data_IF_531143935814
#
_entry.id   IF_531143935814
#
_cell.length_a   1.000
_cell.length_b   1.000
_cell.length_c   1.000
_cell.angle_alpha   90.00
_cell.angle_beta   90.00
_cell.angle_gamma   90.00
#
_symmetry.space_group_name_H-M   'P 1'
#
loop_
_entity.id
_entity.type
_entity.pdbx_description
1 polymer ?
#
# COMPACT_ATOMS: atom_id res chain seq x y z
N UNK A 1 28.95 -58.97 -54.75
CA UNK A 1 29.31 -57.73 -54.77
C UNK A 1 29.00 -56.84 -53.61
N UNK A 2 29.97 -57.16 -52.19
CA UNK A 2 29.76 -56.23 -51.30
C UNK A 2 30.05 -54.61 -51.82
N UNK A 3 28.58 -53.91 -50.98
CA UNK A 3 28.60 -53.11 -51.17
C UNK A 3 30.00 -51.86 -50.02
N UNK A 4 30.41 -50.64 -50.97
CA UNK A 4 31.36 -50.07 -49.93
C UNK A 4 31.18 -49.32 -48.85
N UNK A 5 31.86 -49.92 -47.91
CA UNK A 5 31.86 -49.25 -46.45
C UNK A 5 31.63 -47.54 -46.60
N UNK A 6 30.74 -47.16 -46.72
CA UNK A 6 31.23 -45.33 -46.02
C UNK A 6 32.09 -45.03 -44.89
N UNK A 7 33.23 -44.59 -45.62
CA UNK A 7 34.37 -43.65 -44.55
C UNK A 7 33.85 -42.63 -43.75
N UNK A 8 33.42 -42.82 -42.68
CA UNK A 8 33.13 -41.91 -41.39
C UNK A 8 34.48 -40.59 -41.67
N UNK A 9 33.81 -39.70 -42.13
CA UNK A 9 35.22 -38.44 -41.60
C UNK A 9 35.59 -38.37 -40.46
N UNK A 10 36.56 -37.98 -40.13
CA UNK A 10 37.00 -37.83 -38.51
C UNK A 10 36.60 -36.36 -38.36
N UNK A 11 35.57 -36.59 -37.32
CA UNK A 11 35.22 -35.09 -36.85
C UNK A 11 36.24 -34.17 -35.89
N UNK A 12 36.39 -33.00 -36.69
CA UNK A 12 37.93 -32.43 -35.42
C UNK A 12 37.38 -32.07 -34.28
N UNK A 13 38.25 -32.35 -33.86
CA UNK A 13 38.39 -32.41 -31.93
C UNK A 13 38.37 -31.25 -31.95
N UNK A 14 37.57 -30.74 -30.93
CA UNK A 14 37.91 -29.35 -30.27
C UNK A 14 38.96 -28.63 -29.25
N UNK A 15 39.68 -27.95 -29.11
CA UNK A 15 40.67 -27.70 -28.41
C UNK A 15 40.57 -27.05 -27.56
N UNK A 16 40.88 -27.04 -26.16
CA UNK A 16 41.01 -26.99 -25.23
C UNK A 16 40.86 -24.74 -24.90
N UNK A 17 41.85 -24.11 -25.64
CA UNK A 17 41.72 -23.20 -26.02
C UNK A 17 40.66 -22.71 -26.83
N UNK A 18 39.84 -23.46 -27.82
CA UNK A 18 38.83 -22.53 -28.02
C UNK A 18 37.90 -22.96 -26.91
N UNK A 19 37.21 -23.80 -26.77
CA UNK A 19 36.67 -24.19 -25.51
C UNK A 19 36.44 -23.00 -24.56
N UNK A 20 37.73 -22.59 -23.92
CA UNK A 20 38.32 -21.32 -22.89
C UNK A 20 38.24 -19.93 -23.56
N UNK A 21 38.29 -20.13 -24.57
CA UNK A 21 37.71 -18.48 -25.21
C UNK A 21 36.62 -17.99 -25.67
N UNK A 22 35.58 -19.47 -25.67
CA UNK A 22 34.22 -19.03 -25.75
C UNK A 22 33.32 -18.43 -24.09
N UNK A 23 34.62 -19.24 -23.42
CA UNK A 23 33.62 -19.29 -22.27
C UNK A 23 34.15 -18.47 -21.30
N UNK A 24 35.62 -17.89 -22.12
CA UNK A 24 35.62 -16.31 -21.10
C UNK A 24 35.02 -15.00 -22.08
N UNK A 25 34.77 -15.04 -23.23
CA UNK A 25 33.78 -14.42 -24.13
C UNK A 25 32.05 -14.32 -23.46
N UNK A 26 31.65 -15.55 -23.25
CA UNK A 26 30.31 -15.43 -22.88
C UNK A 26 30.12 -15.19 -21.04
N UNK A 27 31.32 -15.63 -20.67
CA UNK A 27 31.31 -15.22 -19.35
C UNK A 27 31.12 -13.12 -19.00
N UNK A 28 31.79 -12.42 -20.37
CA UNK A 28 32.20 -10.89 -20.25
C UNK A 28 30.95 -11.11 -20.87
N UNK A 29 30.48 -11.46 -21.90
CA UNK A 29 28.60 -11.08 -22.02
C UNK A 29 27.72 -10.85 -21.38
N UNK A 30 27.58 -12.18 -20.37
CA UNK A 30 26.36 -12.10 -19.35
C UNK A 30 27.26 -11.62 -17.69
N UNK A 31 28.30 -10.91 -17.87
CA UNK A 31 28.45 -10.42 -16.77
C UNK A 31 28.10 -8.96 -16.87
N UNK A 32 28.17 -8.38 -18.11
CA UNK A 32 27.78 -7.08 -17.93
C UNK A 32 25.90 -6.97 -18.82
N UNK A 33 25.67 -8.15 -19.20
CA UNK A 33 24.01 -8.26 -19.41
C UNK A 33 23.18 -8.42 -18.62
N UNK A 34 23.44 -9.02 -17.41
CA UNK A 34 22.77 -9.32 -16.19
C UNK A 34 22.18 -7.83 -15.35
N UNK A 35 23.48 -7.30 -14.92
CA UNK A 35 22.69 -6.09 -13.89
C UNK A 35 22.25 -4.93 -14.70
N UNK A 36 22.37 -4.53 -16.37
CA UNK A 36 21.88 -4.33 -17.38
C UNK A 36 20.38 -4.63 -17.61
N UNK A 37 19.86 -6.03 -17.82
CA UNK A 37 18.73 -5.91 -17.58
C UNK A 37 17.79 -6.09 -16.23
N UNK A 38 18.57 -6.48 -14.89
CA UNK A 38 17.97 -6.02 -13.56
C UNK A 38 17.60 -4.58 -13.88
N UNK A 39 18.37 -4.03 -13.77
CA UNK A 39 18.02 -2.19 -13.73
C UNK A 39 17.27 -2.12 -14.59
N UNK A 40 16.58 -2.45 -16.11
CA UNK A 40 15.83 -2.32 -17.33
C UNK A 40 14.32 -2.78 -16.28
N UNK A 41 14.57 -3.88 -15.89
CA UNK A 41 13.28 -4.54 -15.37
C UNK A 41 12.69 -3.78 -13.72
N UNK A 42 13.91 -3.34 -13.02
CA UNK A 42 12.98 -2.30 -12.43
C UNK A 42 12.51 -1.24 -12.46
N UNK A 43 13.22 -0.85 -13.42
CA UNK A 43 12.82 0.90 -14.09
C UNK A 43 11.43 0.36 -14.72
N UNK A 44 10.78 -0.82 -15.30
CA UNK A 44 9.50 -1.17 -16.04
C UNK A 44 9.03 -1.47 -15.00
N UNK A 45 8.82 -2.03 -13.92
CA UNK A 45 8.08 -2.05 -12.48
C UNK A 45 7.69 -0.62 -11.85
N UNK A 46 8.96 -0.19 -11.67
CA UNK A 46 8.14 1.78 -11.34
C UNK A 46 7.71 1.89 -12.32
N UNK A 47 7.70 2.34 -13.53
CA UNK A 47 6.75 2.70 -14.61
C UNK A 47 5.31 2.15 -14.35
N UNK A 48 5.18 0.74 -14.00
CA UNK A 48 3.88 0.03 -13.62
C UNK A 48 3.10 0.60 -12.50
N UNK A 49 4.17 0.93 -11.31
CA UNK A 49 3.49 1.13 -10.13
C UNK A 49 2.54 2.73 -10.20
N UNK A 50 3.85 3.81 -10.83
CA UNK A 50 3.27 5.13 -11.32
C UNK A 50 2.09 4.95 -11.69
N UNK A 51 1.87 3.93 -13.30
CA UNK A 51 0.70 4.08 -13.83
C UNK A 51 -1.01 3.27 -12.90
N UNK A 52 -0.40 2.67 -12.17
CA UNK A 52 -1.16 2.05 -11.11
C UNK A 52 -1.63 3.27 -9.91
N UNK A 53 -1.09 3.97 -9.43
CA UNK A 53 -0.99 5.41 -8.87
C UNK A 53 -1.58 6.49 -9.74
N UNK A 54 -1.62 6.60 -10.83
CA UNK A 54 -2.18 7.05 -11.91
C UNK A 54 -3.56 6.61 -11.90
N UNK A 55 -3.71 5.15 -12.36
CA UNK A 55 -5.80 4.97 -12.53
C UNK A 55 -6.52 5.12 -10.70
N UNK A 56 -5.53 4.58 -9.61
CA UNK A 56 -6.07 5.36 -8.41
C UNK A 56 -6.43 6.55 -8.53
N UNK A 57 -5.70 7.50 -8.91
CA UNK A 57 -5.88 8.93 -9.04
C UNK A 57 -7.23 9.23 -10.03
N UNK A 58 -7.29 8.56 -11.36
CA UNK A 58 -8.81 8.81 -12.21
C UNK A 58 -9.45 8.31 -11.43
N UNK A 59 -9.59 7.58 -10.66
CA UNK A 59 -10.77 6.58 -10.34
C UNK A 59 -10.74 8.07 -8.68
N UNK A 60 -10.01 8.29 -7.89
CA UNK A 60 -10.53 9.35 -7.25
C UNK A 60 -11.18 10.74 -7.56
N UNK A 61 -10.98 11.36 -8.96
CA UNK A 61 -11.34 12.12 -9.43
C UNK A 61 -12.90 11.74 -10.03
N UNK A 62 -12.64 10.80 -10.20
CA UNK A 62 -13.96 9.91 -10.68
C UNK A 62 -15.10 9.99 -9.80
N UNK A 63 -14.49 9.94 -8.57
CA UNK A 63 -15.53 9.59 -7.63
C UNK A 63 -15.60 11.30 -6.59
N UNK A 64 -14.93 12.13 -6.85
CA UNK A 64 -15.38 13.53 -6.73
C UNK A 64 -16.07 13.86 -7.56
N UNK A 65 -16.49 13.79 -8.94
CA UNK A 65 -16.87 13.82 -9.63
C UNK A 65 -18.65 13.29 -9.90
N UNK A 66 -18.50 12.25 -9.46
CA UNK A 66 -19.71 11.85 -8.76
C UNK A 66 -20.70 12.26 -7.59
N UNK A 67 -20.03 12.32 -6.47
CA UNK A 67 -20.50 12.89 -5.12
C UNK A 67 -19.98 14.04 -5.04
N UNK A 68 -19.35 14.59 -5.31
CA UNK A 68 -19.36 15.94 -4.81
C UNK A 68 -18.14 15.92 -3.39
N UNK A 69 -17.43 15.53 -3.26
CA UNK A 69 -16.43 15.18 -2.34
C UNK A 69 -15.44 13.79 -2.16
N UNK A 70 -14.10 14.31 -1.62
CA UNK A 70 -13.63 12.84 -1.89
C UNK A 70 -13.80 11.57 -1.24
N UNK A 71 -13.53 10.42 -1.31
CA UNK A 71 -13.41 9.13 -0.15
C UNK A 71 -12.91 9.58 1.47
N UNK A 72 -13.74 9.03 1.87
CA UNK A 72 -12.66 9.77 2.91
C UNK A 72 -11.82 8.07 3.75
N UNK A 73 -10.52 9.17 4.14
CA UNK A 73 -9.81 7.84 4.53
C UNK A 73 -10.33 6.34 5.33
N UNK A 74 -11.41 6.62 6.12
CA UNK A 74 -12.65 5.89 6.89
C UNK A 74 -13.49 6.24 6.57
N UNK A 75 -14.52 5.59 5.88
CA UNK A 75 -16.29 6.01 6.62
C UNK A 75 -16.79 4.91 7.18
N UNK A 76 -17.22 5.47 7.75
CA UNK A 76 -18.03 5.15 9.22
C UNK A 76 -19.36 4.42 9.30
N UNK A 77 -19.84 3.01 9.79
CA UNK A 77 -21.32 3.32 9.65
C UNK A 77 -21.66 2.65 11.27
N UNK A 78 -23.19 3.53 11.31
CA UNK A 78 -23.35 3.20 12.70
C UNK A 78 -24.36 1.69 12.64
N UNK A 79 -24.42 0.46 13.84
CA UNK A 79 -24.91 -0.54 13.66
C UNK A 79 -26.41 0.05 14.32
N UNK A 80 -27.11 1.12 14.82
CA UNK A 80 -27.65 1.49 15.06
C UNK A 80 -28.91 1.77 14.16
N UNK A 81 -28.20 2.27 12.72
CA UNK A 81 -28.63 2.21 11.30
C UNK A 81 -29.64 1.36 10.99
N UNK A 82 -29.04 0.09 11.48
CA UNK A 82 -29.07 -1.39 10.84
C UNK A 82 -30.17 -2.19 11.76
N UNK A 83 -31.02 -2.08 12.49
CA UNK A 83 -31.87 -2.56 13.55
C UNK A 83 -32.48 -4.58 13.17
N UNK A 84 -32.36 -4.94 11.95
CA UNK A 84 -33.18 -6.10 11.21
C UNK A 84 -31.74 -6.75 11.25
N UNK A 85 -30.27 -6.41 11.26
CA UNK A 85 -29.23 -7.50 11.42
C UNK A 85 -28.46 -6.97 12.39
N UNK A 86 -28.41 -7.63 13.68
CA UNK A 86 -27.93 -7.29 14.62
C UNK A 86 -25.94 -7.59 14.41
N UNK A 87 -25.58 -6.96 15.11
CA UNK A 87 -24.40 -6.52 14.81
C UNK A 87 -23.27 -7.70 15.70
N UNK A 88 -22.41 -9.34 15.45
CA UNK A 88 -22.01 -9.56 16.19
C UNK A 88 -21.06 -8.98 17.21
N UNK A 89 -21.55 -9.21 18.64
CA UNK A 89 -21.36 -8.98 19.26
C UNK A 89 -20.08 -8.76 19.71
N UNK A 90 -18.74 -9.60 18.94
CA UNK A 90 -17.64 -9.04 18.95
C UNK A 90 -17.07 -7.99 18.26
N UNK A 91 -17.84 -7.71 16.92
CA UNK A 91 -17.44 -6.27 16.46
C UNK A 91 -17.69 -5.45 17.29
N UNK A 92 -19.20 -5.07 18.10
CA UNK A 92 -19.39 -4.19 19.19
C UNK A 92 -18.44 -3.78 19.86
N UNK A 93 -17.74 -5.17 20.76
CA UNK A 93 -16.66 -4.57 21.88
C UNK A 93 -15.40 -3.81 21.12
N UNK A 94 -15.05 -4.42 19.99
CA UNK A 94 -13.96 -3.69 19.40
C UNK A 94 -13.84 -2.50 18.40
N UNK A 95 -15.31 -2.28 17.76
CA UNK A 95 -15.52 -1.14 16.89
C UNK A 95 -16.30 -0.09 17.54
N UNK A 96 -16.68 -0.13 19.11
CA UNK A 96 -17.81 0.75 19.62
C UNK A 96 -19.32 0.67 18.34
N UNK A 97 -20.01 -0.40 18.34
CA UNK A 97 -20.95 -0.26 17.42
C UNK A 97 -20.76 0.03 15.97
N UNK A 98 -19.52 0.06 15.83
CA UNK A 98 -19.23 0.83 14.53
C UNK A 98 -18.70 0.24 13.47
N UNK A 99 -18.73 -0.06 11.95
CA UNK A 99 -17.89 -0.46 10.88
C UNK A 99 -17.62 -0.29 10.19
N UNK A 100 -16.65 0.01 9.36
CA UNK A 100 -15.69 0.93 8.68
C UNK A 100 -15.26 0.48 7.25
N UNK A 101 -15.18 1.42 6.25
CA UNK A 101 -14.73 1.05 4.92
C UNK A 101 -13.66 2.13 4.45
N UNK A 102 -12.45 1.24 4.25
CA UNK A 102 -10.94 2.28 4.19
C UNK A 102 -11.37 3.15 2.05
N UNK A 103 -10.47 4.11 2.28
CA UNK A 103 -10.64 4.63 0.96
C UNK A 103 -10.80 3.77 -0.45
N UNK A 104 -9.85 2.74 -0.62
CA UNK A 104 -9.38 2.38 -1.71
C UNK A 104 -10.94 1.23 -2.12
N UNK A 105 -11.25 0.56 -0.86
CA UNK A 105 -12.77 0.52 -1.22
C UNK A 105 -13.96 1.20 -1.50
N UNK A 106 -13.85 2.39 -0.90
CA UNK A 106 -14.76 3.22 -2.06
C UNK A 106 -14.68 3.49 -3.38
N UNK A 107 -13.45 3.63 -3.56
CA UNK A 107 -12.94 3.60 -4.97
C UNK A 107 -13.51 2.23 -5.91
N UNK A 108 -13.46 1.32 -5.56
CA UNK A 108 -14.07 0.29 -6.44
C UNK A 108 -14.72 0.00 -7.35
N UNK A 109 -15.64 0.86 -7.47
CA UNK A 109 -17.02 1.40 -8.44
C UNK A 109 -16.00 1.97 -9.64
N UNK A 110 -14.63 2.96 -9.26
CA UNK A 110 -14.03 4.06 -10.22
C UNK A 110 -12.90 3.81 -10.75
N UNK A 111 -12.14 2.28 -10.72
CA UNK A 111 -11.37 1.84 -10.83
C UNK A 111 -11.71 0.62 -11.76
N UNK A 112 -12.27 0.36 -12.27
CA UNK A 112 -12.93 -0.90 -13.28
C UNK A 112 -13.19 -1.82 -12.44
N UNK A 113 -13.38 -2.20 -11.13
CA UNK A 113 -13.32 -3.24 -10.26
C UNK A 113 -15.07 -3.30 -9.88
N UNK A 114 -16.03 -2.76 -10.97
CA UNK A 114 -17.42 -2.52 -10.46
C UNK A 114 -18.15 -3.66 -9.99
N UNK A 115 -17.60 -4.96 -10.35
CA UNK A 115 -18.45 -6.47 -10.90
C UNK A 115 -18.05 -6.68 -8.60
N UNK A 116 -16.85 -6.45 -8.34
CA UNK A 116 -15.80 -6.53 -7.27
C UNK A 116 -16.87 -6.08 -6.09
N UNK A 117 -16.69 -4.55 -6.23
CA UNK A 117 -17.37 -3.46 -5.49
C UNK A 117 -19.00 -4.18 -5.42
N UNK A 118 -19.97 -4.85 -6.32
CA UNK A 118 -21.12 -5.42 -6.52
C UNK A 118 -21.40 -6.77 -5.73
N UNK A 119 -20.42 -7.10 -4.98
CA UNK A 119 -20.29 -8.50 -4.51
C UNK A 119 -20.16 -7.84 -2.47
N UNK A 120 -20.05 -6.44 -2.58
CA UNK A 120 -20.25 -5.63 -1.10
C UNK A 120 -21.35 -4.92 -0.88
N UNK A 121 -21.76 -4.99 0.13
CA UNK A 121 -23.01 -4.06 0.84
C UNK A 121 -22.29 -2.78 0.79
N UNK A 122 -22.17 -1.64 -0.36
CA UNK A 122 -21.41 -0.53 0.19
C UNK A 122 -21.86 0.61 0.79
N UNK A 123 -23.06 0.27 1.43
CA UNK A 123 -24.25 0.78 2.24
C UNK A 123 -23.87 0.74 4.02
N UNK A 124 -22.71 -0.53 4.44
CA UNK A 124 -22.17 -1.28 5.64
C UNK A 124 -20.40 -0.95 5.18
N UNK A 125 -19.95 -1.34 6.25
CA UNK A 125 -18.66 -1.55 6.38
C UNK A 125 -18.11 -2.86 6.02
N UNK A 126 -17.13 -3.04 5.59
CA UNK A 126 -16.64 -3.83 4.81
C UNK A 126 -16.39 -5.38 6.30
N UNK A 127 -16.11 -4.94 7.42
CA UNK A 127 -16.00 -6.18 8.57
C UNK A 127 -17.72 -6.20 9.23
N UNK A 128 -18.69 -5.40 8.39
CA UNK A 128 -20.08 -6.10 8.74
C UNK A 128 -20.43 -7.61 8.50
N UNK A 129 -21.20 -8.33 9.34
CA UNK A 129 -21.49 -9.29 8.95
C UNK A 129 -22.22 -9.53 7.69
N UNK A 130 -22.77 -8.85 6.98
CA UNK A 130 -22.77 -8.70 5.25
C UNK A 130 -21.95 -9.18 4.64
N UNK A 131 -20.91 -8.17 5.03
CA UNK A 131 -19.97 -7.98 4.11
C UNK A 131 -18.82 -9.20 4.09
N UNK A 132 -18.96 -10.28 5.18
CA UNK A 132 -18.00 -11.59 5.46
C UNK A 132 -18.60 -12.68 5.31
N UNK A 133 -17.41 -13.53 4.71
CA UNK A 133 -17.98 -14.62 3.97
C UNK A 133 -17.91 -15.18 5.21
N UNK A 134 -18.65 -16.89 5.62
CA UNK A 134 -18.28 -18.08 6.51
C UNK A 134 -16.40 -17.94 6.47
N UNK A 135 -16.26 -18.81 7.59
CA UNK A 135 -16.32 -18.95 8.95
C UNK A 135 -16.89 -17.72 9.70
N UNK A 136 -16.90 -16.15 9.57
CA UNK A 136 -17.32 -15.16 10.67
C UNK A 136 -18.10 -15.65 11.19
N UNK A 137 -18.66 -15.77 12.47
CA UNK A 137 -20.15 -15.62 12.88
C UNK A 137 -21.05 -14.15 12.14
N UNK A 138 -21.98 -15.59 11.51
CA UNK A 138 -22.83 -14.06 11.07
C UNK A 138 -22.51 -14.20 9.58
N UNK A 139 -21.14 -14.60 9.38
CA UNK A 139 -20.97 -13.79 7.42
C UNK A 139 -22.06 -14.66 6.67
N UNK A 140 -22.12 -13.56 5.62
CA UNK A 140 -23.23 -13.96 4.49
C UNK A 140 -22.82 -13.83 2.81
N UNK A 141 -21.38 -13.18 2.88
CA UNK A 141 -21.03 -13.02 1.89
C UNK A 141 -20.00 -14.28 1.26
N UNK A 142 -20.05 -13.92 -0.14
CA UNK A 142 -18.83 -15.00 -0.60
C UNK A 142 -17.29 -14.86 -0.60
N UNK A 143 -16.36 -15.76 -0.42
CA UNK A 143 -15.14 -15.49 -0.27
C UNK A 143 -14.18 -14.21 -1.46
N UNK A 144 -15.39 -14.34 -2.75
CA UNK A 144 -14.99 -14.02 -3.93
C UNK A 144 -14.72 -12.77 -3.42
N UNK A 145 -15.38 -11.86 -2.92
CA UNK A 145 -15.44 -10.37 -2.25
C UNK A 145 -13.44 -10.00 -1.84
N UNK A 146 -13.02 -11.20 -1.79
CA UNK A 146 -12.03 -11.32 -0.82
C UNK A 146 -10.82 -11.48 -2.47
N UNK A 147 -11.09 -11.23 -3.56
CA UNK A 147 -10.81 -11.23 -4.52
C UNK A 147 -9.06 -10.19 -4.75
N UNK A 148 -8.26 -10.53 -5.24
CA UNK A 148 -6.69 -9.36 -5.52
C UNK A 148 -7.30 -8.82 -6.97
N UNK A 149 -6.85 -7.17 -6.39
CA UNK A 149 -7.25 -6.34 -7.09
C UNK A 149 -5.84 -6.04 -7.45
N UNK A 150 -5.21 -6.22 -8.82
CA UNK A 150 -4.13 -5.88 -9.53
C UNK A 150 -3.64 -4.69 -9.41
N UNK A 151 -4.45 -4.20 -9.49
CA UNK A 151 -3.98 -2.45 -9.48
C UNK A 151 -3.75 -1.81 -7.76
N UNK A 152 -3.94 -2.40 -7.08
CA UNK A 152 -3.36 -2.22 -6.01
C UNK A 152 -2.34 -2.54 -5.20
N UNK A 153 -1.74 -3.68 -6.45
CA UNK A 153 -0.55 -4.36 -6.23
C UNK A 153 1.02 -3.86 -6.76
N UNK A 154 2.21 -3.21 -6.06
CA UNK A 154 3.49 -3.00 -6.78
C UNK A 154 3.74 -4.22 -7.22
N UNK A 155 4.34 -4.18 -8.38
CA UNK A 155 5.15 -5.70 -8.67
C UNK A 155 6.81 -5.60 -8.36
N UNK A 156 6.88 -4.42 -7.56
CA UNK A 156 8.34 -4.44 -6.87
C UNK A 156 7.77 -4.44 -5.50
N UNK A 157 7.00 -5.32 -5.05
CA UNK A 157 6.94 -5.54 -4.05
C UNK A 157 7.46 -7.11 -3.84
N UNK A 158 7.98 -7.71 -2.95
CA UNK A 158 8.55 -9.17 -3.29
C UNK A 158 7.62 -10.45 -2.84
N UNK A 159 7.87 -11.20 -3.12
CA UNK A 159 6.88 -12.58 -3.38
C UNK A 159 7.00 -13.20 -1.88
N UNK A 160 5.79 -13.74 -1.61
CA UNK A 160 5.81 -14.54 -0.17
C UNK A 160 5.59 -14.30 0.72
N UNK A 161 5.24 -12.38 0.94
CA UNK A 161 4.91 -11.89 2.42
C UNK A 161 3.52 -12.38 2.52
N UNK A 162 3.48 -12.72 4.02
CA UNK A 162 2.36 -13.56 4.36
C UNK A 162 0.91 -12.69 4.51
N UNK A 163 0.05 -13.32 3.71
CA UNK A 163 -1.36 -12.85 3.88
C UNK A 163 -2.47 -13.09 4.88
N UNK A 164 -2.17 -14.31 5.86
CA UNK A 164 -2.79 -14.21 6.78
C UNK A 164 -2.72 -13.63 7.83
N UNK A 165 -4.27 -12.70 7.79
CA UNK A 165 -4.90 -11.79 8.87
C UNK A 165 -5.67 -12.96 9.64
N UNK A 166 -5.79 -14.45 9.85
CA UNK A 166 -6.78 -14.60 10.91
C UNK A 166 -6.27 -14.76 12.53
N UNK A 167 -4.99 -14.23 13.40
CA UNK A 167 -4.34 -13.98 14.46
C UNK A 167 -4.98 -12.60 14.52
N UNK A 168 -5.13 -11.89 13.79
CA UNK A 168 -5.50 -10.32 14.24
C UNK A 168 -7.47 -10.33 14.66
N UNK A 169 -8.19 -10.66 13.41
CA UNK A 169 -9.62 -10.96 13.30
C UNK A 169 -9.71 -11.89 14.33
N UNK A 170 -8.95 -13.13 15.01
CA UNK A 170 -9.84 -13.29 16.55
C UNK A 170 -10.19 -12.84 17.19
N UNK A 171 -9.90 -11.64 17.63
CA UNK A 171 -10.66 -11.05 18.52
C UNK A 171 -11.67 -10.15 18.19
N UNK A 172 -12.31 -10.28 16.82
CA UNK A 172 -13.89 -10.36 16.18
C UNK A 172 -14.53 -11.42 15.50
N UNK A 173 -13.82 -12.43 16.55
CA UNK A 173 -14.40 -13.94 16.25
C UNK A 173 -14.62 -14.74 15.43
N UNK A 174 -13.18 -14.41 14.16
CA UNK A 174 -12.52 -15.48 13.74
C UNK A 174 -12.22 -16.46 14.00
N UNK A 175 -12.29 -17.84 13.45
CA UNK A 175 -11.61 -19.19 14.03
C UNK A 175 -10.16 -19.43 14.47
N UNK A 176 -10.07 -20.05 15.70
CA UNK A 176 -8.67 -20.20 15.69
C UNK A 176 -7.91 -21.16 14.89
N UNK A 177 -7.03 -21.18 14.46
CA UNK A 177 -6.17 -22.01 13.49
C UNK A 177 -6.56 -22.12 12.21
N UNK A 178 -7.81 -20.77 12.05
CA UNK A 178 -7.83 -20.58 10.71
C UNK A 178 -7.39 -19.64 9.77
N UNK A 179 -6.74 -20.05 8.68
CA UNK A 179 -5.84 -19.17 7.91
C UNK A 179 -6.99 -18.36 7.27
N UNK A 180 -6.73 -16.70 7.44
CA UNK A 180 -7.66 -15.99 6.86
C UNK A 180 -6.77 -15.13 6.00
N UNK A 181 -6.50 -15.43 4.50
CA UNK A 181 -6.07 -14.93 3.30
C UNK A 181 -6.85 -13.72 2.57
N UNK A 182 -6.42 -12.51 2.99
CA UNK A 182 -6.97 -11.24 2.60
C UNK A 182 -6.47 -10.39 1.46
N UNK A 183 -6.51 -10.11 0.32
CA UNK A 183 -5.95 -9.39 -0.77
C UNK A 183 -5.00 -8.39 -0.50
N UNK A 184 -4.10 -8.29 -0.44
CA UNK A 184 -3.00 -6.43 -0.42
C UNK A 184 -3.37 -5.84 -0.92
N UNK A 185 -2.97 -4.58 -0.44
CA UNK A 185 -2.99 -3.28 -0.93
C UNK A 185 -1.19 -2.88 -0.35
N UNK A 186 -0.71 -2.11 -1.74
CA UNK A 186 0.54 -1.51 -1.33
C UNK A 186 0.51 0.05 -1.58
N UNK A 187 -0.89 0.56 -1.97
CA UNK A 187 -0.90 2.04 -1.78
C UNK A 187 -2.14 2.08 -0.31
N UNK A 188 -1.66 3.40 0.29
CA UNK A 188 -2.48 4.03 1.04
C UNK A 188 -2.38 5.31 0.98
N UNK A 189 -3.82 5.80 1.60
CA UNK A 189 -3.90 7.05 1.70
C UNK A 189 -3.19 7.58 3.09
N UNK A 190 -2.70 8.59 3.14
CA UNK A 190 -2.31 9.14 4.67
C UNK A 190 -3.25 10.26 5.31
N UNK A 191 -3.64 9.80 6.75
CA UNK A 191 -4.32 10.53 7.47
C UNK A 191 -3.76 11.75 7.91
N UNK A 192 -2.99 12.20 8.07
CA UNK A 192 -2.21 13.16 8.37
C UNK A 192 -0.89 13.07 8.79
N UNK A 193 -0.12 13.67 9.47
CA UNK A 193 1.25 13.81 10.41
C UNK A 193 1.20 13.06 11.71
N UNK A 194 2.24 12.08 12.43
CA UNK A 194 2.27 12.24 13.59
C UNK A 194 3.33 13.05 14.10
N UNK A 195 2.74 13.66 15.55
CA UNK A 195 3.64 14.32 16.31
C UNK A 195 5.07 14.54 16.10
N UNK A 196 5.71 13.39 15.93
CA UNK A 196 6.92 13.18 15.77
C UNK A 196 7.41 13.91 14.67
N UNK A 197 6.56 13.63 13.83
CA UNK A 197 6.83 14.26 12.52
C UNK A 197 6.54 15.85 12.01
N UNK A 198 5.31 16.17 12.66
CA UNK A 198 5.22 17.43 12.92
C UNK A 198 5.75 18.65 13.61
N UNK A 199 6.80 17.86 14.32
CA UNK A 199 7.78 18.51 15.25
C UNK A 199 9.07 18.08 14.56
N UNK A 200 9.49 17.73 13.38
CA UNK A 200 10.33 17.77 12.69
C UNK A 200 9.92 18.54 11.54
N UNK A 201 8.58 19.32 11.56
CA UNK A 201 8.71 20.00 9.79
C UNK A 201 8.62 21.72 10.72
N UNK A 202 8.63 21.72 12.36
CA UNK A 202 8.31 22.75 12.80
C UNK A 202 6.59 23.15 12.96
N UNK A 203 5.83 22.24 12.88
CA UNK A 203 4.11 21.93 13.15
C UNK A 203 3.81 21.80 14.42
N UNK A 204 2.49 22.51 14.45
CA UNK A 204 1.85 21.70 16.06
C UNK A 204 1.83 20.46 16.38
N UNK A 205 2.09 19.78 17.35
CA UNK A 205 2.03 18.50 17.51
C UNK A 205 0.48 18.08 17.61
N UNK A 206 -0.30 18.89 17.80
CA UNK A 206 -2.12 18.10 16.95
C UNK A 206 -2.39 18.30 15.22
N UNK A 207 -1.62 18.88 14.60
CA UNK A 207 -1.51 18.83 13.13
C UNK A 207 -1.67 17.32 12.49
N UNK A 208 -2.77 17.12 13.33
CA UNK A 208 -2.39 15.10 12.77
C UNK A 208 -3.81 14.62 11.98
N UNK A 209 -4.74 15.40 11.37
CA UNK A 209 -5.92 14.91 10.16
C UNK A 209 -6.23 16.06 9.37
N UNK A 210 -4.61 16.65 8.63
CA UNK A 210 -4.96 18.08 8.07
C UNK A 210 -4.68 16.69 6.25
N UNK A 211 -4.31 15.59 6.21
CA UNK A 211 -4.25 15.09 4.97
C UNK A 211 -5.31 15.35 3.95
N UNK A 212 -5.31 15.28 2.34
CA UNK A 212 -6.79 15.27 1.93
C UNK A 212 -7.87 14.27 1.90
N UNK A 213 -7.28 12.86 1.92
CA UNK A 213 -8.68 12.52 2.73
C UNK A 213 -8.78 12.59 4.02
N UNK A 214 -8.13 13.02 5.10
CA UNK A 214 -8.26 13.25 6.28
C UNK A 214 -9.60 13.93 6.68
N UNK A 215 -10.43 13.61 7.88
CA UNK A 215 -10.67 13.91 8.39
C UNK A 215 -11.36 13.65 10.41
N UNK A 216 -11.84 14.88 11.01
CA UNK A 216 -12.01 14.66 12.40
C UNK A 216 -13.16 14.14 12.66
N UNK A 217 -13.86 14.68 11.97
CA UNK A 217 -15.65 14.68 12.12
C UNK A 217 -16.38 13.29 11.75
N UNK A 218 -16.12 12.62 12.41
CA UNK A 218 -16.73 10.92 12.47
C UNK A 218 -17.92 10.83 12.46
N UNK A 219 -18.60 11.94 13.51
CA UNK A 219 -19.37 11.80 13.80
C UNK A 219 -20.80 11.99 12.94
N UNK A 220 -20.43 13.19 12.05
CA UNK A 220 -21.08 13.40 11.45
C UNK A 220 -20.89 13.33 10.00
N UNK A 221 -20.01 12.25 9.81
CA UNK A 221 -19.57 11.61 8.47
C UNK A 221 -19.16 12.44 7.61
N UNK A 222 -18.23 13.38 7.94
CA UNK A 222 -17.79 14.77 6.78
C UNK A 222 -16.52 14.22 6.74
N UNK A 223 -16.85 14.49 5.22
CA UNK A 223 -15.77 14.10 4.12
C UNK A 223 -16.02 15.44 3.73
N UNK A 224 -14.23 15.70 2.68
CA UNK A 224 -13.72 16.66 2.23
C UNK A 224 -13.74 16.78 0.97
N UNK A 225 -14.50 18.40 0.73
CA UNK A 225 -14.83 18.52 -0.44
C UNK A 225 -13.98 19.50 -1.68
N UNK A 226 -13.63 19.49 -2.61
CA UNK A 226 -12.71 20.37 -3.62
C UNK A 226 -12.35 21.70 -2.68
N UNK A 227 -13.23 22.47 -2.94
CA UNK A 227 -12.86 23.59 -1.86
C UNK A 227 -12.05 23.74 -0.66
N UNK A 228 -12.16 22.57 -0.21
CA UNK A 228 -11.28 22.68 1.78
C UNK A 228 -9.82 21.94 1.22
N UNK A 229 -9.81 22.11 0.08
CA UNK A 229 -8.01 21.84 -0.46
C UNK A 229 -7.51 23.09 -1.32
N UNK A 230 -7.31 23.86 -0.29
CA UNK A 230 -6.72 25.39 -0.83
C UNK A 230 -5.02 25.60 -1.27
N UNK A 231 -4.37 24.20 -0.49
CA UNK A 231 -3.11 24.68 -1.17
C UNK A 231 -3.14 23.72 -2.61
N UNK A 232 -4.36 23.17 -3.50
CA UNK A 232 -4.39 23.02 -4.56
C UNK A 232 -3.98 21.55 -4.91
N UNK A 233 -5.13 21.05 -5.41
CA UNK A 233 -5.31 19.08 -6.15
C UNK A 233 -3.06 18.67 -6.57
N UNK A 234 -3.05 19.39 -7.32
CA UNK A 234 -1.90 19.54 -7.79
C UNK A 234 -0.52 19.08 -6.62
N UNK A 235 -0.56 19.78 -5.63
CA UNK A 235 0.20 20.01 -4.65
C UNK A 235 0.00 19.11 -3.48
N UNK A 236 -1.09 18.57 -3.42
CA UNK A 236 -1.54 17.61 -1.67
C UNK A 236 -1.67 16.29 -2.20
N UNK A 237 -1.17 15.58 -1.30
CA UNK A 237 -0.72 14.05 -1.74
C UNK A 237 -1.98 13.30 -1.34
N UNK A 238 -2.51 12.15 -1.93
CA UNK A 238 -3.54 11.83 -2.33
C UNK A 238 -3.67 10.57 -1.51
N UNK A 239 -2.55 9.51 -2.68
CA UNK A 239 -2.38 8.08 -2.20
C UNK A 239 -0.75 8.48 -2.28
N UNK A 240 -0.05 7.30 -1.51
CA UNK A 240 1.27 6.93 -1.40
C UNK A 240 1.62 5.31 -1.36
N UNK A 241 2.78 5.01 -1.94
CA UNK A 241 3.21 3.51 -1.51
C UNK A 241 3.56 3.29 -0.32
N UNK A 242 3.13 2.21 -0.20
CA UNK A 242 3.06 1.39 1.06
C UNK A 242 3.31 0.43 1.33
N UNK A 243 4.41 -0.18 0.62
CA UNK A 243 4.27 -1.78 -0.03
C UNK A 243 4.65 -2.61 0.77
N UNK A 244 4.19 -3.63 0.95
CA UNK A 244 4.42 -4.86 1.81
C UNK A 244 3.93 -5.23 3.38
N UNK A 245 3.34 -3.98 3.85
CA UNK A 245 2.60 -3.95 4.73
C UNK A 245 2.51 -5.16 5.42
N UNK A 246 1.95 -6.05 5.08
CA UNK A 246 1.66 -7.39 5.44
C UNK A 246 2.89 -8.06 6.18
N UNK A 247 4.08 -7.62 6.13
CA UNK A 247 5.37 -8.01 6.92
C UNK A 247 6.20 -6.74 7.13
N UNK A 248 6.86 -6.61 8.38
CA UNK A 248 7.35 -5.26 8.66
C UNK A 248 8.59 -5.24 7.87
N UNK A 249 8.82 -4.12 7.01
CA UNK A 249 10.27 -4.11 6.81
C UNK A 249 11.09 -2.54 7.09
N UNK A 250 12.06 -2.73 7.61
CA UNK A 250 13.12 -1.58 8.16
C UNK A 250 14.64 -1.45 7.29
N UNK A 251 14.50 -0.63 6.62
CA UNK A 251 15.70 0.06 5.63
C UNK A 251 15.90 -1.10 4.43
N UNK A 252 14.91 -1.69 4.09
CA UNK A 252 15.16 -2.67 3.23
C UNK A 252 15.19 -4.02 3.25
N UNK A 253 14.87 -4.26 4.87
CA UNK A 253 15.20 -5.62 5.33
C UNK A 253 13.96 -5.86 6.13
N UNK A 254 13.78 -7.48 6.08
CA UNK A 254 12.27 -8.06 6.97
C UNK A 254 13.43 -7.91 8.12
N UNK A 255 11.97 -7.79 9.01
CA UNK A 255 12.06 -7.82 10.41
C UNK A 255 11.75 -8.84 10.86
N UNK A 256 12.33 -9.73 11.89
CA UNK A 256 11.92 -10.92 12.70
C UNK A 256 10.51 -10.84 13.32
N UNK A 257 10.07 -11.71 13.89
CA UNK A 257 8.84 -12.07 14.61
C UNK A 257 9.62 -11.33 16.48
N UNK A 258 10.58 -11.50 16.64
CA UNK A 258 11.24 -10.57 18.33
C UNK A 258 11.18 -9.13 17.82
N UNK A 259 10.73 -8.92 16.58
CA UNK A 259 10.94 -6.76 16.60
C UNK A 259 9.52 -6.61 17.05
N UNK A 260 10.22 -5.09 17.75
CA UNK A 260 9.17 -4.23 18.77
C UNK A 260 7.87 -4.37 17.81
N UNK A 261 6.59 -4.50 18.17
CA UNK A 261 5.46 -4.75 17.56
C UNK A 261 4.92 -6.20 16.72
N UNK A 262 6.43 -6.94 16.82
CA UNK A 262 5.74 -8.14 15.63
C UNK A 262 6.47 -7.92 14.41
N UNK A 263 6.42 -8.88 13.51
CA UNK A 263 7.06 -8.80 12.65
C UNK A 263 5.99 -8.63 11.32
N UNK A 264 4.46 -8.63 11.74
CA UNK A 264 3.33 -8.91 10.76
C UNK A 264 2.81 -7.35 10.77
N UNK A 265 1.78 -7.09 10.06
CA UNK A 265 1.29 -6.16 9.81
C UNK A 265 -0.10 -6.37 9.60
N UNK A 266 -1.29 -6.07 10.10
CA UNK A 266 -2.26 -6.75 9.82
C UNK A 266 -3.90 -5.58 9.03
N UNK A 267 -2.62 -4.89 8.30
CA UNK A 267 -3.95 -3.11 7.77
C UNK A 267 -3.31 -3.03 6.44
N UNK A 268 -3.18 -3.77 5.72
CA UNK A 268 -3.11 -3.92 4.37
C UNK A 268 -4.29 -4.98 3.74
N UNK A 269 -5.03 -4.76 3.68
CA UNK A 269 -6.20 -4.91 2.70
C UNK A 269 -6.75 -3.53 2.62
N UNK A 270 -6.98 -3.86 0.92
CA UNK A 270 -8.14 -2.53 0.65
C UNK A 270 -8.80 -2.02 1.21
N UNK A 271 -10.09 -2.70 1.76
CA UNK A 271 -11.36 -2.39 2.03
C UNK A 271 -11.27 -1.40 3.43
N UNK A 272 -10.25 -2.68 4.40
CA UNK A 272 -9.70 -1.79 6.08
C UNK A 272 -8.74 -0.48 5.86
N UNK A 273 -9.80 0.47 6.92
CA UNK A 273 -9.99 1.41 6.94
C UNK A 273 -8.64 2.10 7.98
N UNK A 274 -7.93 0.69 8.47
CA UNK A 274 -6.18 0.91 8.81
C UNK A 274 -5.33 1.14 8.08
N UNK A 275 -5.72 0.97 6.60
CA UNK A 275 -4.46 1.10 5.58
C UNK A 275 -4.01 2.59 5.75
N UNK A 276 -4.73 3.34 6.04
CA UNK A 276 -4.47 5.36 6.36
C UNK A 276 -3.68 5.10 7.54
N UNK A 277 -2.66 5.50 7.45
CA UNK A 277 -1.89 5.99 8.64
C UNK A 277 -1.16 7.63 8.95
N UNK A 278 -0.76 8.02 9.80
CA UNK A 278 0.12 9.20 10.21
C UNK A 278 1.31 8.77 9.89
N UNK A 279 1.90 9.90 8.90
CA UNK A 279 3.26 9.40 8.55
C UNK A 279 4.10 10.08 9.75
N UNK A 280 5.24 8.85 10.02
CA UNK A 280 5.85 9.00 11.48
C UNK A 280 7.37 10.02 11.23
N UNK A 281 8.00 10.70 11.68
CA UNK A 281 9.28 11.05 11.49
C UNK A 281 9.84 10.01 11.96
N UNK A 282 10.83 9.30 11.74
CA UNK A 282 11.74 7.90 12.37
C UNK A 282 13.22 8.52 11.48
N UNK A 283 13.70 7.65 12.90
CA UNK A 283 15.62 7.64 12.73
C UNK A 283 16.38 7.02 11.58
N UNK A 284 15.40 6.01 11.48
CA UNK A 284 16.07 5.08 10.69
C UNK A 284 17.43 4.36 11.27
N UNK A 285 18.10 4.55 12.48
CA UNK A 285 19.29 4.26 13.14
C UNK A 285 19.24 2.87 13.66
N UNK A 286 17.79 2.00 14.04
CA UNK A 286 17.94 0.78 14.89
C UNK A 286 16.81 0.19 14.68
N UNK A 287 17.19 -1.37 14.16
CA UNK A 287 16.09 -2.15 13.95
C UNK A 287 15.52 -3.02 15.07
N UNK A 288 16.49 -2.43 16.57
CA UNK A 288 15.95 -2.87 17.90
C UNK A 288 14.67 -1.82 18.43
N UNK A 289 14.94 -0.59 18.02
CA UNK A 289 13.85 0.35 17.88
C UNK A 289 13.46 0.93 16.34
N UNK A 290 12.58 0.74 15.73
CA UNK A 290 12.77 1.17 14.42
C UNK A 290 11.26 2.17 14.57
N UNK A 291 11.27 2.38 15.64
CA UNK A 291 9.70 3.51 15.71
C UNK A 291 10.47 4.39 16.54
N UNK A 292 11.87 4.46 16.94
CA UNK A 292 12.50 5.60 17.20
C UNK A 292 12.61 7.17 16.30
N UNK A 293 11.97 8.33 17.25
CA UNK A 293 11.65 9.10 16.86
C UNK A 293 13.02 9.96 15.89
N UNK A 294 12.89 10.54 15.04
CA UNK A 294 13.46 11.52 13.95
C UNK A 294 12.77 11.81 12.52
N UNK A 295 13.13 12.37 11.67
CA UNK A 295 12.96 13.33 10.86
C UNK A 295 12.64 12.40 9.42
N UNK A 296 13.01 11.18 9.28
CA UNK A 296 13.54 10.39 8.05
C UNK A 296 11.73 9.78 8.16
N UNK A 297 11.27 10.17 6.61
CA UNK A 297 9.78 9.67 6.74
C UNK A 297 9.74 8.90 5.69
N UNK A 298 10.57 8.77 4.38
CA UNK A 298 10.44 7.65 3.09
C UNK A 298 11.84 6.51 3.20
N UNK A 299 11.27 5.39 2.86
CA UNK A 299 11.51 4.01 3.17
C UNK A 299 12.10 3.50 4.33
N UNK A 300 12.05 4.13 5.72
CA UNK A 300 12.24 3.71 6.96
C UNK A 300 12.07 2.61 7.38
N UNK A 301 10.24 2.61 7.31
CA UNK A 301 10.03 1.68 8.06
C UNK A 301 8.24 1.53 6.94
N UNK A 302 7.82 0.10 6.67
CA UNK A 302 6.68 0.30 5.96
C UNK A 302 5.50 -0.15 7.11
N UNK A 303 5.23 0.46 8.43
CA UNK A 303 4.34 0.64 9.02
C UNK A 303 2.89 1.60 8.99
N UNK A 304 3.72 2.90 8.98
CA UNK A 304 3.04 4.02 8.70
C UNK A 304 3.56 4.97 7.88
N UNK A 305 4.58 4.55 7.38
CA UNK A 305 5.43 5.62 6.30
C UNK A 305 5.22 5.42 4.39
N UNK A 306 5.34 6.09 4.01
CA UNK A 306 6.11 5.82 2.78
C UNK A 306 6.70 4.47 2.34
N UNK A 307 6.47 3.77 1.91
CA UNK A 307 7.76 2.77 1.71
C UNK A 307 7.51 1.85 0.31
N UNK A 308 8.63 1.71 -0.68
CA UNK A 308 8.41 0.97 -1.63
C UNK A 308 9.90 0.27 -1.55
N UNK A 309 9.79 -0.99 -2.73
CA UNK A 309 11.05 -1.84 -2.88
C UNK A 309 11.93 -0.87 -4.34
N UNK A 310 11.26 0.38 -4.69
CA UNK A 310 12.00 1.00 -5.18
C UNK A 310 13.04 1.40 -5.43
N UNK A 311 14.77 2.00 -6.14
CA UNK A 311 15.90 2.17 -5.41
C UNK A 311 15.58 4.13 -5.63
N UNK A 312 15.84 4.48 -4.54
CA UNK A 312 15.55 6.33 -4.44
C UNK A 312 14.48 6.76 -3.76
N UNK A 313 13.40 6.52 -3.46
CA UNK A 313 12.24 6.78 -3.43
C UNK A 313 10.81 6.02 -3.22
N UNK A 314 9.71 6.87 -3.30
CA UNK A 314 8.46 5.96 -3.37
C UNK A 314 7.51 6.91 -4.05
N UNK A 315 6.92 6.01 -5.13
CA UNK A 315 5.62 6.77 -5.75
C UNK A 315 4.38 7.45 -5.02
N UNK A 316 3.99 8.51 -5.59
CA UNK A 316 2.74 8.98 -4.83
C UNK A 316 1.91 9.38 -6.17
N UNK A 317 0.06 9.95 -5.46
CA UNK A 317 -0.60 10.02 -6.40
C UNK A 317 -0.95 11.15 -5.85
N UNK A 318 -0.90 12.31 -6.31
CA UNK A 318 -1.53 13.84 -6.15
C UNK A 318 -2.88 13.87 -6.26
N UNK A 319 -3.65 15.24 -5.66
CA UNK A 319 -5.16 15.08 -5.79
C UNK A 319 -6.01 15.22 -7.22
N UNK A 320 -4.86 15.53 -7.69
CA UNK A 320 -5.18 16.18 -9.59
C UNK A 320 -4.99 14.42 -10.44
N UNK A 321 -4.79 13.60 -9.86
CA UNK A 321 -4.48 12.14 -10.22
C UNK A 321 -2.84 12.40 -11.26
N UNK A 322 -2.19 13.84 -10.87
CA UNK A 322 -0.69 13.39 -11.47
C UNK A 322 0.26 12.09 -10.25
N UNK A 323 0.89 12.20 -10.97
CA UNK A 323 2.05 10.86 -10.25
C UNK A 323 3.46 11.86 -10.11
N UNK A 324 3.87 11.94 -8.43
CA UNK A 324 5.22 12.34 -8.38
C UNK A 324 5.77 10.84 -7.59
N UNK A 325 7.52 11.53 -7.52
CA UNK A 325 8.15 10.92 -6.96
C UNK A 325 8.88 11.21 -6.03
N UNK A 326 8.96 10.91 -4.64
CA UNK A 326 9.36 11.30 -3.73
C UNK A 326 10.64 10.44 -3.63
N UNK A 327 11.81 11.54 -3.37
CA UNK A 327 13.19 10.99 -2.87
C UNK A 327 13.27 10.01 -1.36
N UNK A 328 14.07 9.83 -1.07
CA UNK A 328 13.75 8.81 0.40
C UNK A 328 14.81 10.00 1.24
N UNK A 329 15.55 11.07 1.06
CA UNK A 329 16.46 12.41 1.52
C UNK A 329 14.93 13.72 1.80
N UNK A 330 13.95 13.48 1.42
CA UNK A 330 12.77 14.38 1.17
C UNK A 330 12.89 14.92 2.98
N UNK A 331 13.63 16.67 2.78
CA UNK A 331 12.86 17.18 3.96
C UNK A 331 11.44 16.98 4.18
N UNK A 332 11.67 17.29 5.86
CA UNK A 332 10.19 17.13 6.78
C UNK A 332 9.12 18.39 6.47
N UNK A 333 9.84 19.38 6.19
CA UNK A 333 8.71 19.95 5.96
C UNK A 333 8.44 20.47 4.75
N UNK A 334 9.54 19.70 3.21
CA UNK A 334 8.35 19.81 2.07
C UNK A 334 7.44 18.50 2.30
N UNK A 335 7.64 17.73 2.91
CA UNK A 335 6.71 16.38 2.98
C UNK A 335 5.79 16.65 3.63
N UNK A 336 5.79 17.78 4.35
CA UNK A 336 4.21 17.72 5.65
C UNK A 336 3.65 19.11 4.52
N UNK A 337 4.15 19.69 3.67
CA UNK A 337 3.46 20.65 2.98
C UNK A 337 2.71 20.01 1.96
N UNK A 338 3.55 18.57 1.57
CA UNK A 338 2.31 17.80 0.24
C UNK A 338 1.28 16.48 1.06
N UNK A 339 1.63 16.94 2.30
CA UNK A 339 0.63 16.00 3.06
C UNK A 339 -0.84 17.16 3.47
N UNK A 340 -0.11 18.15 3.81
CA UNK A 340 -1.62 18.88 3.99
C UNK A 340 -2.37 19.61 2.99
N UNK A 341 -3.44 19.81 3.22
CA UNK A 341 -4.73 20.51 2.26
C UNK A 341 -5.20 21.56 2.38
N UNK A 342 -4.80 22.32 3.63
CA UNK A 342 -5.03 23.81 3.79
C UNK A 342 -3.88 24.71 4.24
N UNK A 343 -3.00 24.34 3.87
CA UNK A 343 -1.50 24.73 4.49
C UNK A 343 -1.06 26.07 4.65
N UNK A 344 -1.23 26.12 5.96
CA UNK A 344 -0.57 27.67 6.76
C UNK A 344 1.18 26.83 6.28
N UNK A 345 1.27 25.83 6.01
CA UNK A 345 3.35 25.82 6.04
C UNK A 345 3.81 26.48 4.64
N UNK A 346 3.32 26.96 3.55
CA UNK A 346 3.58 27.38 2.58
C UNK A 346 4.33 28.40 2.53
N UNK A 347 4.69 29.56 3.82
CA UNK A 347 5.07 30.64 4.10
C UNK A 347 6.22 30.17 4.37
N UNK A 348 6.66 29.13 4.24
CA UNK A 348 7.98 28.92 4.68
C UNK A 348 8.83 28.32 3.35
N UNK A 349 8.50 29.64 2.12
CA UNK A 349 9.71 29.41 0.90
C UNK A 349 11.02 29.48 1.43
N UNK A 350 11.98 29.01 0.37
CA UNK A 350 13.31 28.41 0.47
C UNK A 350 14.17 29.72 0.88
#
# INVERSE_FOLDING_TARGET
MPAPKAQRRPRPGFTLVELLTVMAIVAALVGLTVPAVQSARESARRVACGNQLRQIGLGLSAHESAYRFFPAWRKEFSWAEYPKDPPNPNFAVVNAGRTTLGALGQLLPFVEEGNLASLFDMTRGLADPVNLPPPFPGGRNSLSCFSPVPLFVCPSTPSGIPSDYGPGYRVIGYPPNTALVLPRTDYAPLRGLHPTLATCAGLPADFTHNAMLGTTDFVNKRTVRLREISDGLSRTLAFVEEAGRQRRFFVGRPLGASAPGGATILNSFYGDWNTARHARGLSGKSEADPQHAGCSVVNVLNDDNPYAFHPGGVGAAMGDGSVTFMANEIDATVFAALVSRDGSEAAAGP
#
